data_IF_142882258245
#
_entry.id   IF_142882258245
#
_cell.length_a   1.000
_cell.length_b   1.000
_cell.length_c   1.000
_cell.angle_alpha   90.00
_cell.angle_beta   90.00
_cell.angle_gamma   90.00
#
_symmetry.space_group_name_H-M   'P 1'
#
loop_
_entity.id
_entity.type
_entity.pdbx_description
1 polymer ?
#
# COMPACT_ATOMS: atom_id res chain seq x y z
N UNK A 1 30.89 6.23 -1.39
CA UNK A 1 31.28 7.46 -0.40
C UNK A 1 29.73 8.01 -0.60
N UNK A 2 28.80 7.63 0.45
CA UNK A 2 27.34 8.31 -0.19
C UNK A 2 27.36 9.75 0.43
N UNK A 3 27.23 10.85 -0.60
CA UNK A 3 26.56 12.03 -0.07
C UNK A 3 25.19 12.04 0.39
N UNK A 4 25.34 12.56 1.80
CA UNK A 4 24.36 12.93 2.83
C UNK A 4 23.61 13.60 1.81
N UNK A 5 22.16 13.43 2.22
CA UNK A 5 20.85 14.00 0.91
C UNK A 5 20.72 15.14 2.08
N UNK A 6 20.85 15.78 1.05
CA UNK A 6 20.83 17.55 1.44
C UNK A 6 19.52 18.22 1.88
N UNK A 7 19.00 18.27 2.80
CA UNK A 7 17.47 18.75 3.37
C UNK A 7 17.35 19.97 3.25
N UNK A 8 15.89 20.30 3.21
CA UNK A 8 15.44 21.87 2.98
C UNK A 8 15.66 22.11 4.44
N UNK A 9 15.92 23.68 5.58
CA UNK A 9 16.05 23.73 6.57
C UNK A 9 14.65 23.37 7.18
N UNK A 10 15.30 22.23 8.36
CA UNK A 10 14.12 21.59 9.43
C UNK A 10 14.36 21.32 10.52
N UNK A 11 13.76 21.63 11.37
CA UNK A 11 14.04 21.21 13.26
C UNK A 11 15.03 19.89 12.93
N UNK A 12 16.27 19.55 13.59
CA UNK A 12 17.02 18.57 13.05
C UNK A 12 16.40 17.44 13.95
N UNK A 13 14.81 17.54 15.13
CA UNK A 13 14.55 17.20 15.94
C UNK A 13 13.16 16.55 15.41
N UNK A 14 13.17 17.23 14.32
CA UNK A 14 11.47 16.99 13.48
C UNK A 14 11.48 15.48 12.56
N UNK A 15 10.23 14.78 12.92
CA UNK A 15 10.00 13.76 11.92
C UNK A 15 9.98 14.49 10.39
N UNK A 16 11.19 13.25 9.67
CA UNK A 16 11.66 13.37 8.29
C UNK A 16 11.05 12.14 7.77
N UNK A 17 9.63 12.52 7.29
CA UNK A 17 9.27 11.27 6.25
C UNK A 17 9.83 11.22 4.66
N UNK A 18 10.19 10.36 4.52
CA UNK A 18 10.69 10.03 2.75
C UNK A 18 9.23 9.23 1.92
N UNK A 19 8.83 10.25 0.94
CA UNK A 19 7.92 9.19 -0.15
C UNK A 19 8.39 9.13 -1.49
N UNK A 20 7.57 8.22 -2.17
CA UNK A 20 7.41 8.07 -3.47
C UNK A 20 6.01 8.54 -3.76
N UNK A 21 5.58 9.14 -5.09
CA UNK A 21 3.94 9.60 -4.86
C UNK A 21 4.56 8.82 -6.64
N UNK A 22 3.17 7.89 -6.52
CA UNK A 22 2.87 7.32 -7.94
C UNK A 22 0.89 6.94 -8.07
N UNK A 23 0.48 6.66 -9.21
CA UNK A 23 -0.67 6.93 -9.56
C UNK A 23 -0.71 5.44 -10.75
N UNK A 24 -2.22 5.12 -10.38
CA UNK A 24 -2.63 4.14 -11.03
C UNK A 24 -3.97 4.37 -11.10
N UNK A 25 -4.86 5.05 -12.77
CA UNK A 25 -5.78 4.70 -13.07
C UNK A 25 -6.25 6.51 -12.88
N UNK A 26 -5.00 7.40 -12.09
CA UNK A 26 -5.45 8.68 -11.46
C UNK A 26 -5.69 9.06 -10.51
N UNK A 27 -5.47 7.54 -9.81
CA UNK A 27 -5.71 7.69 -7.86
C UNK A 27 -4.69 7.46 -7.77
N UNK A 28 -4.06 8.40 -6.49
CA UNK A 28 -2.58 9.18 -5.69
C UNK A 28 -2.40 7.22 -5.29
N UNK A 29 -1.07 7.05 -5.09
CA UNK A 29 -0.41 6.24 -3.92
C UNK A 29 0.55 7.02 -3.31
N UNK A 30 0.92 7.59 -2.48
CA UNK A 30 1.98 8.12 -1.65
C UNK A 30 2.75 6.90 -0.44
N UNK A 31 3.79 6.55 -1.31
CA UNK A 31 4.41 5.08 -1.14
C UNK A 31 5.64 5.52 -0.20
N UNK A 32 5.43 5.19 1.35
CA UNK A 32 6.50 5.34 2.08
C UNK A 32 7.52 3.85 2.52
N UNK A 33 8.66 3.85 1.74
CA UNK A 33 9.53 2.81 1.68
C UNK A 33 9.66 2.49 3.24
N UNK A 34 10.55 1.21 3.56
CA UNK A 34 11.18 0.89 4.51
C UNK A 34 12.19 1.51 5.06
N UNK A 35 12.87 2.45 4.46
CA UNK A 35 13.84 3.18 4.87
C UNK A 35 13.11 5.23 4.58
N UNK A 36 11.69 4.72 5.05
CA UNK A 36 11.49 6.38 4.89
C UNK A 36 10.98 7.10 6.04
N UNK A 37 11.20 6.47 6.96
CA UNK A 37 11.25 7.24 8.30
C UNK A 37 10.22 6.45 9.71
N UNK A 38 9.68 5.63 9.47
CA UNK A 38 8.87 4.99 10.04
C UNK A 38 9.21 3.63 10.80
N UNK A 39 10.39 3.60 11.44
CA UNK A 39 11.06 2.61 11.58
C UNK A 39 10.59 1.84 12.90
N UNK A 40 9.58 2.33 13.49
CA UNK A 40 8.68 2.02 14.91
C UNK A 40 7.92 0.73 14.08
N UNK A 41 7.03 0.96 12.56
CA UNK A 41 6.36 0.32 12.14
C UNK A 41 7.22 -1.17 11.64
N UNK A 42 8.67 -1.33 11.51
CA UNK A 42 8.96 -2.41 11.30
C UNK A 42 9.69 -3.50 12.83
N UNK A 43 9.42 -3.01 13.60
CA UNK A 43 9.89 -3.17 15.41
C UNK A 43 9.13 -5.23 15.09
N UNK A 44 10.38 -6.37 14.91
CA UNK A 44 10.09 -7.31 14.62
C UNK A 44 9.52 -7.80 15.81
N UNK A 45 8.71 -9.16 15.74
CA UNK A 45 7.54 -10.00 16.32
C UNK A 45 6.13 -9.05 16.19
N UNK A 46 6.20 -8.54 15.40
CA UNK A 46 4.62 -8.11 15.37
C UNK A 46 4.18 -8.46 13.59
N UNK A 47 2.77 -8.89 14.26
CA UNK A 47 2.09 -9.12 12.43
C UNK A 47 1.91 -7.96 11.43
N UNK A 48 1.42 -8.39 10.29
CA UNK A 48 0.98 -6.86 9.73
C UNK A 48 -0.30 -6.12 10.57
N UNK A 49 -1.17 -7.05 11.11
CA UNK A 49 -2.51 -6.30 11.66
C UNK A 49 -2.06 -5.85 12.56
N UNK A 50 -1.11 -6.28 13.47
CA UNK A 50 -0.68 -5.83 14.86
C UNK A 50 -0.01 -4.22 14.44
N UNK A 51 0.71 -4.60 13.76
CA UNK A 51 1.70 -2.83 13.01
C UNK A 51 0.04 -1.93 12.71
N UNK A 52 -0.67 -2.86 12.13
CA UNK A 52 -1.86 -1.46 11.67
C UNK A 52 -2.58 -0.83 12.80
N UNK A 53 -3.01 -1.85 13.77
CA UNK A 53 -3.54 -1.56 14.85
C UNK A 53 -2.50 -0.84 15.93
N UNK A 54 -1.25 -0.84 15.49
CA UNK A 54 -0.51 0.00 16.93
C UNK A 54 0.07 1.24 15.53
N UNK A 55 -0.11 1.81 14.28
CA UNK A 55 -0.36 3.10 13.65
C UNK A 55 -1.54 3.41 14.04
N UNK A 56 -2.49 2.77 14.43
CA UNK A 56 -4.01 3.44 14.52
C UNK A 56 -4.03 3.83 16.20
N UNK A 57 -3.86 3.28 17.14
CA UNK A 57 -3.53 3.36 18.54
C UNK A 57 -2.18 4.38 19.00
N UNK A 58 -1.50 4.46 18.75
CA UNK A 58 -0.29 5.31 18.74
C UNK A 58 -0.66 7.07 18.59
N UNK A 59 -0.38 7.89 19.27
CA UNK A 59 -0.59 8.89 19.05
C UNK A 59 0.65 9.15 17.96
N UNK A 60 1.49 9.14 18.27
CA UNK A 60 2.85 9.88 17.21
C UNK A 60 2.88 9.26 16.35
N UNK A 61 1.90 7.75 16.02
CA UNK A 61 2.21 6.85 14.90
C UNK A 61 0.94 8.19 13.89
N UNK A 62 -0.21 7.75 14.47
CA UNK A 62 -1.21 8.33 13.74
C UNK A 62 -1.39 9.55 13.58
N UNK A 63 -0.55 10.57 14.44
CA UNK A 63 -0.01 11.79 13.74
C UNK A 63 1.07 12.14 13.00
N UNK A 64 1.66 10.97 12.44
CA UNK A 64 2.42 10.56 10.95
C UNK A 64 1.41 10.03 9.99
N UNK A 65 0.68 8.90 10.26
CA UNK A 65 -0.52 8.87 9.26
C UNK A 65 -1.00 10.14 8.83
N UNK A 66 -1.79 11.27 9.74
CA UNK A 66 -2.58 12.07 9.32
C UNK A 66 -1.41 13.52 8.75
N UNK A 67 0.01 13.64 9.24
CA UNK A 67 1.14 14.33 8.43
C UNK A 67 0.82 13.64 6.69
N UNK A 68 1.19 12.71 6.63
CA UNK A 68 0.91 12.43 5.64
C UNK A 68 -0.01 12.23 4.46
N UNK A 69 -1.57 12.07 4.91
CA UNK A 69 -2.74 12.47 4.36
C UNK A 69 -3.35 13.41 4.50
N UNK A 70 -3.29 14.18 5.42
CA UNK A 70 -4.16 15.18 5.64
C UNK A 70 -3.15 16.98 4.68
N UNK A 71 -4.20 17.63 4.23
CA UNK A 71 -3.59 19.23 4.37
C UNK A 71 -2.83 19.78 5.15
N UNK A 72 -1.55 20.62 5.12
CA UNK A 72 -1.23 20.74 3.41
C UNK A 72 -0.39 20.22 2.74
N UNK A 73 0.12 18.61 3.23
CA UNK A 73 1.16 18.02 2.63
C UNK A 73 0.23 16.53 1.72
N UNK A 74 -0.76 15.94 2.06
CA UNK A 74 -1.72 15.62 1.09
C UNK A 74 -3.30 16.31 0.85
N UNK A 75 -4.23 15.61 0.43
CA UNK A 75 -5.42 16.27 0.17
C UNK A 75 -6.37 15.22 0.62
N UNK A 76 -7.56 15.86 0.39
CA UNK A 76 -9.04 14.70 0.77
C UNK A 76 -9.09 13.70 0.62
N UNK A 77 -8.03 13.24 -1.19
CA UNK A 77 -8.19 12.30 -1.62
C UNK A 77 -6.64 11.63 -1.72
N UNK A 78 -6.07 11.85 -0.56
CA UNK A 78 -4.76 11.44 -0.91
C UNK A 78 -4.60 9.51 -0.26
N UNK A 79 -4.24 8.91 -0.76
CA UNK A 79 -4.04 7.37 -0.31
C UNK A 79 -2.86 7.44 -0.10
N UNK A 80 -1.86 6.13 1.05
CA UNK A 80 -0.84 5.90 1.21
C UNK A 80 -0.68 4.56 0.72
N UNK A 81 0.91 4.12 1.21
CA UNK A 81 0.80 2.55 1.72
C UNK A 81 1.95 2.71 2.53
N UNK A 82 2.14 2.19 3.10
CA UNK A 82 3.59 2.39 4.60
C UNK A 82 4.18 0.78 4.21
N UNK A 83 5.68 1.03 3.96
CA UNK A 83 5.94 -0.69 3.66
C UNK A 83 6.73 -1.11 4.69
N UNK A 84 6.55 -2.15 5.24
CA UNK A 84 7.44 -2.80 6.79
C UNK A 84 7.53 -4.12 5.97
N UNK A 85 8.63 -5.10 7.00
CA UNK A 85 8.76 -6.30 6.54
C UNK A 85 7.45 -7.22 6.74
N UNK A 86 7.11 -7.72 6.17
CA UNK A 86 6.66 -9.27 6.50
C UNK A 86 7.07 -10.01 7.38
N UNK A 87 6.44 -11.03 8.11
CA UNK A 87 6.37 -12.19 8.70
C UNK A 87 6.24 -13.31 8.21
N UNK A 88 4.96 -13.25 6.26
CA UNK A 88 5.19 -14.45 5.37
C UNK A 88 6.33 -14.57 4.74
N UNK A 89 7.12 -15.50 5.01
CA UNK A 89 8.35 -15.97 4.32
C UNK A 89 7.89 -15.57 2.68
N UNK A 90 6.75 -15.90 2.18
CA UNK A 90 6.74 -15.45 0.37
C UNK A 90 6.30 -14.41 0.32
N UNK A 91 6.14 -13.30 1.17
CA UNK A 91 5.80 -11.78 0.76
C UNK A 91 7.40 -11.34 0.78
N UNK A 92 7.18 -10.63 -0.09
CA UNK A 92 7.95 -9.42 -1.11
C UNK A 92 8.46 -8.83 -0.06
N UNK A 93 7.32 -7.79 0.60
CA UNK A 93 6.78 -6.33 1.63
C UNK A 93 5.84 -7.06 2.13
N UNK A 94 5.56 -5.98 3.44
CA UNK A 94 4.31 -5.75 3.99
C UNK A 94 3.87 -4.52 3.52
N UNK A 95 2.47 -4.24 3.38
CA UNK A 95 2.11 -3.31 2.98
C UNK A 95 0.75 -3.20 3.93
N UNK A 96 1.47 -1.47 4.76
CA UNK A 96 -0.28 -0.80 5.69
C UNK A 96 -1.10 0.14 4.28
N UNK A 97 -2.19 0.01 4.32
CA UNK A 97 -2.55 1.09 3.33
C UNK A 97 -3.50 2.15 4.11
N UNK A 98 -3.68 3.18 3.83
CA UNK A 98 -3.88 4.14 4.81
C UNK A 98 -4.88 5.74 3.79
N UNK A 99 -5.37 6.02 4.44
CA UNK A 99 -6.04 7.20 3.73
C UNK A 99 -6.57 8.61 5.09
N UNK A 100 -6.96 9.40 4.40
CA UNK A 100 -7.61 10.74 5.11
C UNK A 100 -8.36 9.94 6.50
N UNK A 101 -9.16 8.57 6.57
CA UNK A 101 -10.19 8.39 7.92
C UNK A 101 -8.93 7.07 8.26
N UNK A 102 -8.36 6.79 8.05
CA UNK A 102 -7.92 5.59 8.73
C UNK A 102 -7.09 4.61 7.97
N UNK A 103 -7.05 3.63 8.16
CA UNK A 103 -6.44 2.48 7.36
C UNK A 103 -7.39 0.81 6.79
N UNK A 104 -6.62 1.15 5.39
CA UNK A 104 -7.73 0.01 4.79
C UNK A 104 -7.49 -1.05 5.04
N UNK A 105 -8.20 -2.76 4.27
CA UNK A 105 -7.95 -3.63 4.61
C UNK A 105 -7.25 -4.63 3.21
N UNK A 106 -7.53 -3.92 2.01
CA UNK A 106 -7.11 -3.77 0.54
C UNK A 106 -7.43 -2.94 -0.37
N UNK A 107 -5.99 -2.43 -1.18
CA UNK A 107 -6.61 -1.36 -2.43
C UNK A 107 -5.85 -1.83 -3.53
N UNK A 108 -6.45 -2.08 -4.73
CA UNK A 108 -6.19 -2.61 -5.71
C UNK A 108 -5.11 -1.42 -6.85
N UNK A 109 -5.98 -0.30 -6.88
CA UNK A 109 -4.84 0.81 -7.05
C UNK A 109 -3.45 0.68 -6.93
N UNK A 110 -3.12 0.59 -5.24
CA UNK A 110 -2.25 1.03 -4.44
C UNK A 110 -1.01 -0.97 -4.61
N UNK A 111 -2.23 -2.05 -5.07
CA UNK A 111 -1.14 -3.00 -5.48
C UNK A 111 -0.64 -2.84 -6.85
N UNK A 112 -1.37 -2.27 -8.14
CA UNK A 112 -0.63 -2.07 -9.08
C UNK A 112 0.93 -1.07 -9.26
N UNK A 113 0.64 -0.01 -8.25
CA UNK A 113 1.57 0.93 -8.01
C UNK A 113 2.52 0.30 -7.33
N UNK A 114 2.72 -1.03 -6.33
CA UNK A 114 3.40 -2.04 -5.09
C UNK A 114 4.20 -2.25 -5.86
N UNK A 115 3.53 -3.44 -6.67
CA UNK A 115 3.77 -4.03 -8.15
C UNK A 115 5.40 -3.67 -8.68
N UNK A 116 4.91 -2.26 -9.67
CA UNK A 116 5.93 -1.75 -9.93
C UNK A 116 7.46 -0.75 -9.12
N UNK A 117 6.82 -0.87 -8.25
CA UNK A 117 7.71 -0.04 -6.89
C UNK A 117 8.58 -1.39 -6.47
N UNK A 118 8.34 -2.26 -6.07
CA UNK A 118 8.67 -3.06 -5.34
C UNK A 118 9.81 -3.42 -6.42
N UNK A 119 9.57 -3.56 -7.69
CA UNK A 119 10.90 -4.16 -8.76
C UNK A 119 11.71 -3.07 -8.86
N UNK A 120 11.08 -2.16 -9.22
CA UNK A 120 12.28 -0.73 -9.61
C UNK A 120 12.93 -0.72 -8.32
N UNK A 121 12.56 -0.58 -7.06
CA UNK A 121 13.24 -0.48 -5.90
C UNK A 121 14.19 -1.56 -5.36
N UNK A 122 14.17 -2.87 -5.92
CA UNK A 122 15.09 -4.07 -5.89
C UNK A 122 14.44 -4.70 -4.40
N UNK A 123 13.25 -4.31 -4.02
CA UNK A 123 12.58 -4.53 -3.05
C UNK A 123 11.93 -6.19 -3.01
N UNK A 124 12.56 -6.43 -4.13
CA UNK A 124 11.92 -7.83 -3.91
C UNK A 124 12.90 -9.33 -3.42
N UNK A 125 12.20 -9.99 -2.85
CA UNK A 125 13.35 -10.70 -2.11
C UNK A 125 13.69 -12.06 -3.27
N UNK A 126 14.72 -12.45 -2.86
CA UNK A 126 14.97 -13.29 -3.97
C UNK A 126 15.48 -12.70 -5.44
N UNK A 127 16.31 -13.98 -5.88
CA UNK A 127 16.92 -13.07 -7.44
C UNK A 127 15.43 -12.39 -8.34
N UNK A 128 15.84 -12.13 -8.76
CA UNK A 128 14.88 -11.47 -10.01
C UNK A 128 14.67 -12.91 -10.96
N UNK A 129 13.51 -13.43 -11.26
CA UNK A 129 13.62 -14.51 -11.96
C UNK A 129 13.86 -13.80 -13.40
N UNK A 130 14.62 -14.65 -13.78
CA UNK A 130 15.18 -13.76 -15.86
C UNK A 130 13.87 -13.46 -16.07
N UNK A 131 13.77 -12.19 -17.06
CA UNK A 131 12.61 -12.11 -17.35
C UNK A 131 11.61 -13.17 -18.05
N UNK A 132 10.90 -13.35 -17.11
CA UNK A 132 9.89 -14.62 -17.69
C UNK A 132 9.94 -14.48 -18.96
N UNK A 133 9.49 -15.83 -19.88
CA UNK A 133 9.09 -15.81 -21.38
C UNK A 133 8.01 -14.80 -21.68
N UNK A 134 6.84 -14.46 -20.24
CA UNK A 134 6.24 -13.64 -20.84
C UNK A 134 6.47 -12.19 -20.41
N UNK A 135 7.42 -11.78 -20.40
CA UNK A 135 8.22 -9.98 -20.26
C UNK A 135 7.25 -9.56 -18.50
N UNK A 136 6.84 -10.24 -18.01
CA UNK A 136 6.79 -9.92 -16.33
C UNK A 136 7.21 -10.66 -15.28
N UNK A 137 7.32 -9.54 -14.31
CA UNK A 137 7.91 -10.19 -12.87
C UNK A 137 6.67 -9.97 -12.17
N UNK A 138 6.70 -11.20 -11.25
CA UNK A 138 5.98 -11.41 -10.13
C UNK A 138 6.37 -10.76 -9.22
N UNK A 139 5.74 -10.43 -8.05
CA UNK A 139 5.60 -9.72 -6.73
C UNK A 139 4.62 -10.24 -5.40
N UNK A 140 4.87 -10.87 -4.64
CA UNK A 140 3.80 -10.99 -3.32
C UNK A 140 3.79 -10.08 -2.56
N UNK A 141 2.87 -9.06 -2.02
CA UNK A 141 2.61 -8.13 -1.42
C UNK A 141 1.66 -8.86 -0.08
N UNK A 142 2.47 -8.55 1.20
CA UNK A 142 1.47 -9.31 1.90
C UNK A 142 0.57 -8.05 2.57
N UNK A 143 -0.77 -8.00 2.12
CA UNK A 143 -1.94 -6.74 2.55
C UNK A 143 -2.67 -7.20 3.50
N UNK A 144 -3.25 -6.73 4.42
CA UNK A 144 -3.94 -6.82 5.68
C UNK A 144 -5.34 -8.03 5.51
N UNK A 145 -5.88 -7.89 3.87
CA UNK A 145 -6.59 -9.02 3.73
C UNK A 145 -5.69 -10.54 3.19
N UNK A 146 -4.87 -10.55 3.38
CA UNK A 146 -3.72 -11.69 3.00
C UNK A 146 -2.36 -11.60 1.83
N UNK A 147 -1.79 -12.09 1.65
CA UNK A 147 -0.73 -12.20 0.44
C UNK A 147 -1.65 -12.27 -1.08
N UNK A 148 -0.80 -11.12 -1.58
CA UNK A 148 -1.90 -10.78 -3.20
C UNK A 148 -0.27 -10.90 -4.12
N UNK A 149 -0.42 -11.53 -4.71
CA UNK A 149 0.07 -11.91 -6.30
C UNK A 149 -0.09 -10.70 -6.79
N UNK A 150 1.12 -9.95 -7.18
CA UNK A 150 1.12 -8.98 -8.37
C UNK A 150 1.99 -9.19 -9.50
N UNK A 151 1.88 -8.49 -10.43
CA UNK A 151 2.83 -8.70 -11.76
C UNK A 151 2.60 -7.39 -12.37
N UNK A 152 3.88 -7.11 -12.86
CA UNK A 152 4.08 -5.71 -13.96
C UNK A 152 5.15 -6.42 -14.94
N UNK A 153 5.25 -5.60 -16.03
CA UNK A 153 6.03 -5.97 -17.09
C UNK A 153 7.65 -5.34 -17.16
N UNK A 154 8.43 -6.24 -16.73
CA UNK A 154 10.00 -5.85 -16.66
C UNK A 154 10.51 -6.07 -17.63
N UNK A 155 11.57 -5.80 -18.06
CA UNK A 155 12.79 -5.49 -18.58
C UNK A 155 13.84 -6.11 -18.30
N UNK A 156 13.62 -6.49 -17.13
CA UNK A 156 15.66 -7.19 -16.42
C UNK A 156 15.93 -5.77 -15.11
N UNK A 157 15.53 -4.32 -15.62
CA UNK A 157 15.83 -3.15 -15.42
C UNK A 157 14.78 -2.46 -14.53
N UNK A 158 13.76 -2.39 -15.14
CA UNK A 158 12.39 -1.69 -14.93
C UNK A 158 11.21 -1.71 -14.98
N UNK A 159 10.30 -1.63 -14.48
CA UNK A 159 8.99 -1.81 -14.51
C UNK A 159 8.46 -1.22 -15.81
N UNK A 160 7.98 -1.69 -16.55
CA UNK A 160 7.04 -1.03 -17.87
C UNK A 160 5.60 -0.74 -17.30
N UNK A 161 4.82 -0.05 -18.07
CA UNK A 161 3.65 0.39 -17.83
C UNK A 161 2.21 -0.23 -17.50
N UNK A 162 2.43 -1.79 -17.83
CA UNK A 162 1.48 -2.57 -17.38
C UNK A 162 1.58 -3.51 -16.26
N UNK A 163 0.31 -3.52 -15.49
CA UNK A 163 0.27 -4.22 -13.88
C UNK A 163 -0.43 -4.79 -14.01
N UNK A 164 -0.51 -5.91 -13.30
CA UNK A 164 -2.28 -6.46 -13.19
C UNK A 164 -2.06 -7.30 -12.06
N UNK A 165 -3.10 -7.98 -10.91
CA UNK A 165 -3.03 -8.36 -9.55
C UNK A 165 -3.90 -9.66 -10.00
N UNK A 166 -3.84 -10.88 -8.92
CA UNK A 166 -5.02 -12.29 -8.59
C UNK A 166 -5.18 -10.99 -7.18
N UNK A 167 -6.91 -10.78 -7.35
CA UNK A 167 -7.46 -9.85 -6.16
C UNK A 167 -7.64 -11.45 -5.26
N UNK A 168 -7.90 -11.56 -3.63
CA UNK A 168 -8.43 -12.21 -2.76
C UNK A 168 -9.66 -12.68 -3.48
N UNK A 169 -9.96 -14.09 -2.63
CA UNK A 169 -11.63 -14.60 -3.21
C UNK A 169 -12.87 -13.20 -2.60
N UNK A 170 -13.57 -13.22 -3.31
CA UNK A 170 -14.28 -12.08 -3.55
C UNK A 170 -15.76 -12.49 -3.91
N UNK A 171 -16.77 -12.22 -2.82
CA UNK A 171 -18.29 -12.88 -3.04
C UNK A 171 -19.30 -11.60 -3.04
N UNK A 172 -20.49 -12.27 -3.13
CA UNK A 172 -21.66 -11.13 -3.04
C UNK A 172 -22.28 -11.88 -1.61
N UNK A 173 -22.04 -11.01 -0.89
CA UNK A 173 -22.86 -11.01 0.64
C UNK A 173 -23.90 -11.24 0.85
N UNK A 174 -24.45 -9.96 -0.07
CA UNK A 174 -26.32 -9.97 -0.20
C UNK A 174 -26.76 -9.59 -1.50
N UNK A 175 -27.62 -10.10 -2.41
CA UNK A 175 -28.34 -9.51 -3.64
C UNK A 175 -29.62 -9.49 -3.14
N UNK A 176 -29.94 -8.32 -4.02
CA UNK A 176 -31.29 -8.00 -4.10
C UNK A 176 -32.23 -7.13 -3.05
N UNK A 177 -31.16 -6.45 -2.42
CA UNK A 177 -31.52 -5.75 -1.37
C UNK A 177 -31.83 -4.66 -1.38
N UNK A 178 -33.25 -4.13 -0.37
CA UNK A 178 -33.95 -3.08 -0.47
C UNK A 178 -33.21 -1.80 -0.04
N UNK A 179 -33.60 -0.90 -0.46
CA UNK A 179 -33.33 0.43 0.19
C UNK A 179 -33.87 1.11 0.18
N UNK A 180 -34.35 2.12 1.04
CA UNK A 180 -35.03 3.19 1.28
C UNK A 180 -34.50 3.84 1.84
N UNK A 181 -34.39 5.34 1.10
CA UNK A 181 -33.92 6.74 1.79
C UNK A 181 -34.67 7.82 1.81
N UNK A 182 -34.54 8.58 2.30
CA UNK A 182 -35.76 9.46 2.56
C UNK A 182 -35.91 10.59 1.58
N UNK A 183 -34.76 10.57 0.21
CA UNK A 183 -35.07 11.49 -0.97
C UNK A 183 -34.98 10.46 -1.87
N UNK A 184 -34.62 9.45 -2.08
CA UNK A 184 -34.91 8.58 -3.50
C UNK A 184 -36.36 7.56 -3.21
N UNK A 185 -36.80 6.88 -4.00
CA UNK A 185 -37.73 6.03 -4.03
C UNK A 185 -36.71 4.35 -4.03
N UNK A 186 -37.14 3.12 -3.72
CA UNK A 186 -36.29 2.04 -3.29
C UNK A 186 -35.50 1.86 -4.26
N UNK A 187 -33.70 1.50 -4.03
CA UNK A 187 -32.78 0.92 -4.72
C UNK A 187 -32.64 -0.23 -4.00
N UNK A 188 -32.32 -0.89 -5.32
CA UNK A 188 -31.88 -2.58 -5.62
C UNK A 188 -30.41 -2.46 -5.05
N UNK A 189 -29.88 -2.82 -4.43
CA UNK A 189 -28.44 -3.40 -4.27
C UNK A 189 -27.97 -4.39 -4.23
N UNK A 190 -26.44 -4.97 -5.05
CA UNK A 190 -25.83 -5.80 -4.30
C UNK A 190 -24.58 -5.86 -3.85
N UNK A 191 -24.34 -6.00 -2.66
CA UNK A 191 -23.22 -6.15 -1.55
C UNK A 191 -22.25 -7.21 -2.02
N UNK A 192 -20.69 -6.45 -2.36
CA UNK A 192 -19.63 -7.69 -2.73
C UNK A 192 -19.07 -7.32 -1.04
N UNK A 193 -17.94 -8.55 -0.88
CA UNK A 193 -17.45 -8.61 0.02
C UNK A 193 -16.36 -9.29 -0.20
N UNK A 194 -15.08 -9.04 0.41
CA UNK A 194 -13.81 -10.08 0.53
C UNK A 194 -13.65 -11.35 1.67
N UNK A 195 -13.47 -12.78 1.26
CA UNK A 195 -12.94 -13.87 1.99
C UNK A 195 -12.04 -12.99 2.67
N UNK A 196 -11.62 -13.07 4.15
CA UNK A 196 -10.80 -12.50 5.27
C UNK A 196 -10.35 -14.17 5.70
#
# INVERSE_FOLDING_TARGET
MSQAEKLPPHDPSGLVLRTVEMHAGGEPLRVVPPWGGLASLATPGLSLLERRRLLLTSPELDAARRLLMHEPRGHRDMYGALLVPSELPEADVGAIFVHNQGASAMCGHAVLCLARFVLDYGLRRGAPSPAAPSGEASVTIHCPCGPVAAFASWDGRRSGTRARFHSVPAFAAATGCKISSKEHCSLLLHFFSWLF
#
